data_IF_067939910459
#
_entry.id   IF_067939910459
#
_cell.length_a   1.000
_cell.length_b   1.000
_cell.length_c   1.000
_cell.angle_alpha   90.00
_cell.angle_beta   90.00
_cell.angle_gamma   90.00
#
_symmetry.space_group_name_H-M   'P 1'
#
loop_
_entity.id
_entity.type
_entity.pdbx_description
1 polymer ?
#
# COMPACT_ATOMS: atom_id res chain seq x y z
N UNK A 1 -13.57 1.81 -1.19
CA UNK A 1 -14.25 1.84 -0.22
C UNK A 1 -15.29 0.72 0.76
N UNK A 2 -16.27 0.09 -0.28
CA UNK A 2 -17.41 -0.63 0.26
C UNK A 2 -16.74 -1.83 1.01
N UNK A 3 -15.46 -2.16 0.57
CA UNK A 3 -14.57 -3.59 0.77
C UNK A 3 -14.03 -3.54 2.00
N UNK A 4 -13.99 -1.99 2.65
CA UNK A 4 -13.37 -1.75 4.32
C UNK A 4 -14.95 -1.68 5.05
N UNK A 5 -15.58 -0.89 4.43
CA UNK A 5 -16.91 -1.18 5.17
C UNK A 5 -17.91 -2.20 5.64
N UNK A 6 -17.73 -3.43 4.50
CA UNK A 6 -18.19 -4.65 4.45
C UNK A 6 -16.87 -5.25 5.63
N UNK A 7 -15.80 -4.91 5.98
CA UNK A 7 -14.69 -5.69 6.26
C UNK A 7 -14.36 -7.16 5.99
N UNK A 8 -14.49 -6.85 5.00
CA UNK A 8 -13.78 -8.21 4.14
C UNK A 8 -12.48 -8.22 3.97
N UNK A 9 -11.09 -8.83 4.09
CA UNK A 9 -10.23 -8.79 3.38
C UNK A 9 -9.81 -9.08 2.09
N UNK A 10 -10.16 -10.34 2.13
CA UNK A 10 -10.56 -10.90 0.36
C UNK A 10 -11.30 -9.88 -0.64
N UNK A 11 -12.35 -8.82 -0.24
CA UNK A 11 -12.52 -8.53 -1.27
C UNK A 11 -11.79 -7.21 -1.42
N UNK A 12 -11.04 -6.54 -0.17
CA UNK A 12 -10.40 -5.09 -0.34
C UNK A 12 -8.83 -5.36 -0.30
N UNK A 13 -8.37 -6.65 -0.31
CA UNK A 13 -7.12 -7.56 -1.80
C UNK A 13 -7.15 -7.42 -2.89
N UNK A 14 -8.88 -7.97 -3.62
CA UNK A 14 -8.79 -8.10 -4.96
C UNK A 14 -8.75 -6.78 -4.96
N UNK A 15 -9.83 -5.46 -5.02
CA UNK A 15 -10.05 -4.20 -5.32
C UNK A 15 -8.88 -3.65 -5.29
N UNK A 16 -7.17 -3.78 -4.19
CA UNK A 16 -6.38 -3.43 -3.99
C UNK A 16 -5.64 -3.27 -5.58
N UNK A 17 -5.80 -5.30 -6.07
CA UNK A 17 -5.45 -5.45 -6.92
C UNK A 17 -5.84 -4.90 -8.24
N UNK A 18 -6.67 -4.87 -8.45
CA UNK A 18 -7.67 -4.23 -9.80
C UNK A 18 -6.88 -2.96 -9.89
N UNK A 19 -7.00 -2.01 -8.32
CA UNK A 19 -6.61 -0.68 -8.44
C UNK A 19 -5.05 -0.14 -9.35
N UNK A 20 -4.25 -0.86 -8.09
CA UNK A 20 -3.19 -0.87 -8.43
C UNK A 20 -2.95 -1.50 -10.23
N UNK A 21 -3.62 -2.32 -10.44
CA UNK A 21 -3.23 -3.00 -12.13
C UNK A 21 -3.85 -1.74 -12.89
N UNK A 22 -4.91 -1.05 -12.79
CA UNK A 22 -5.45 -0.14 -13.55
C UNK A 22 -4.16 1.16 -13.57
N UNK A 23 -3.65 1.66 -12.43
CA UNK A 23 -2.43 2.80 -12.21
C UNK A 23 -1.16 2.28 -12.87
N UNK A 24 -0.94 1.08 -12.66
CA UNK A 24 0.17 0.42 -13.44
C UNK A 24 -0.05 0.63 -14.78
N UNK A 25 -1.12 0.09 -15.81
CA UNK A 25 -1.59 0.55 -17.22
C UNK A 25 -1.62 1.75 -17.71
N UNK A 26 -1.84 2.39 -16.66
CA UNK A 26 -2.05 3.88 -16.92
C UNK A 26 -0.65 4.89 -16.91
N UNK A 27 0.44 3.49 -16.20
CA UNK A 27 1.50 4.79 -15.71
C UNK A 27 1.08 5.57 -14.56
N UNK A 28 0.16 5.70 -14.12
CA UNK A 28 -0.21 6.85 -12.65
C UNK A 28 1.36 6.64 -12.29
N UNK A 29 2.49 7.22 -11.87
CA UNK A 29 3.29 7.25 -10.67
C UNK A 29 3.25 7.91 -9.83
N UNK A 30 2.74 9.13 -9.71
CA UNK A 30 1.77 9.86 -8.41
C UNK A 30 1.18 9.05 -7.65
N UNK A 31 0.18 8.36 -8.29
CA UNK A 31 -1.04 7.89 -7.47
C UNK A 31 -0.68 6.32 -7.08
N UNK A 32 0.68 5.74 -7.80
CA UNK A 32 1.01 4.71 -7.30
C UNK A 32 2.01 4.74 -6.02
N UNK A 33 2.73 5.95 -6.23
CA UNK A 33 3.84 6.44 -4.40
C UNK A 33 2.91 7.06 -3.83
N UNK A 34 1.83 7.91 -3.67
CA UNK A 34 0.14 8.46 -2.90
C UNK A 34 0.27 6.60 -2.14
N UNK A 35 -0.01 5.86 -3.19
CA UNK A 35 -0.71 4.66 -2.86
C UNK A 35 0.62 3.44 -1.62
N UNK A 36 0.89 3.41 -1.45
CA UNK A 36 2.31 3.15 -1.23
C UNK A 36 2.96 4.05 -0.53
N UNK A 37 2.85 5.14 -0.22
CA UNK A 37 2.55 6.11 1.26
C UNK A 37 1.47 5.77 1.96
N UNK A 38 0.32 5.32 1.36
CA UNK A 38 -0.60 5.19 2.56
C UNK A 38 -0.58 3.77 2.92
N UNK A 39 -0.10 3.20 2.33
CA UNK A 39 0.36 1.51 3.41
C UNK A 39 1.61 1.57 4.00
N UNK A 40 2.75 2.84 4.17
CA UNK A 40 3.56 2.44 4.44
C UNK A 40 3.78 3.48 5.70
N UNK A 41 3.40 4.64 5.63
CA UNK A 41 3.79 5.99 6.21
C UNK A 41 2.70 5.57 7.72
N UNK A 42 1.82 4.91 7.95
CA UNK A 42 1.14 4.11 8.58
C UNK A 42 2.66 3.69 9.87
N UNK A 43 3.17 2.95 9.40
CA UNK A 43 4.26 2.69 10.14
C UNK A 43 5.33 3.50 10.90
N UNK A 44 5.55 4.43 10.19
CA UNK A 44 6.80 5.28 10.67
C UNK A 44 6.97 7.08 11.08
N UNK A 45 5.61 7.52 10.10
CA UNK A 45 5.12 9.34 10.33
C UNK A 45 3.92 10.00 10.65
N UNK A 46 3.10 8.76 10.67
CA UNK A 46 1.55 9.62 11.50
C UNK A 46 1.46 9.01 12.74
N UNK A 47 1.97 10.73 12.91
CA UNK A 47 2.00 11.49 14.56
C UNK A 47 1.00 12.08 14.16
N UNK A 48 -0.13 12.21 13.98
CA UNK A 48 -1.18 13.06 13.58
C UNK A 48 -2.37 12.45 14.37
N UNK A 49 -2.16 13.38 15.70
CA UNK A 49 -4.15 13.36 16.44
C UNK A 49 -4.97 14.09 15.49
N UNK A 50 -6.23 12.96 15.77
CA UNK A 50 -7.44 13.31 15.04
C UNK A 50 -8.29 12.74 14.84
N UNK A 51 -9.32 11.90 15.56
CA UNK A 51 -10.65 11.26 14.91
C UNK A 51 -10.90 11.50 13.41
N UNK A 52 -10.19 10.45 12.46
CA UNK A 52 -10.52 10.59 11.18
C UNK A 52 -10.75 9.48 10.73
N UNK A 53 -11.95 9.16 10.30
CA UNK A 53 -12.60 7.82 9.80
C UNK A 53 -12.12 7.33 8.56
N UNK A 54 -11.10 7.58 8.01
CA UNK A 54 -9.96 7.51 7.03
C UNK A 54 -8.82 6.24 7.63
N UNK A 55 -9.26 4.82 7.21
CA UNK A 55 -8.19 3.62 7.11
C UNK A 55 -6.57 3.89 7.08
N UNK A 56 -5.85 5.09 6.43
CA UNK A 56 -4.89 4.73 5.79
C UNK A 56 -4.50 5.80 7.20
N UNK A 57 -5.36 6.47 7.67
CA UNK A 57 -4.70 7.69 8.99
C UNK A 57 -4.23 6.79 10.06
N UNK A 58 -5.20 5.56 10.52
CA UNK A 58 -4.68 4.72 11.24
C UNK A 58 -3.02 4.21 11.40
N UNK A 59 -2.21 4.26 12.98
CA UNK A 59 -1.11 3.61 13.00
C UNK A 59 -0.92 2.28 12.62
N UNK A 60 -2.38 1.82 12.76
CA UNK A 60 -2.06 0.25 12.76
C UNK A 60 -1.57 -0.23 11.54
N UNK A 61 -0.63 -1.64 12.07
CA UNK A 61 0.39 -1.95 10.60
C UNK A 61 -0.24 -3.13 10.04
N UNK A 62 -1.54 -3.22 10.55
CA UNK A 62 -3.04 -3.94 9.62
C UNK A 62 -4.08 -3.64 9.33
N UNK A 63 -4.77 -3.84 8.10
CA UNK A 63 -6.06 -3.36 7.56
C UNK A 63 -6.47 -4.97 7.20
N UNK A 64 -7.65 -4.51 8.25
CA UNK A 64 -8.49 -5.55 8.20
C UNK A 64 -7.44 -7.00 8.44
N UNK A 65 -6.54 -6.91 9.44
CA UNK A 65 -5.70 -7.97 9.81
C UNK A 65 -4.71 -8.54 8.65
N UNK A 66 -4.79 -7.93 7.79
CA UNK A 66 -3.59 -7.86 6.49
C UNK A 66 -2.71 -6.71 7.20
N UNK A 67 -1.50 -7.75 6.94
CA UNK A 67 0.19 -6.79 7.09
C UNK A 67 -0.21 -6.25 5.48
N UNK A 68 0.17 -4.51 6.46
CA UNK A 68 0.34 -3.58 5.44
C UNK A 68 1.68 -3.75 3.87
N UNK A 69 2.59 -4.16 4.49
CA UNK A 69 4.15 -4.27 4.41
C UNK A 69 4.16 -5.58 3.59
N UNK A 70 3.20 -6.91 3.55
CA UNK A 70 2.77 -7.91 3.02
C UNK A 70 2.03 -7.33 1.54
N UNK A 71 1.12 -6.50 1.29
CA UNK A 71 -0.04 -6.34 0.49
C UNK A 71 1.29 -5.57 -0.21
N UNK A 72 2.23 -4.61 0.04
CA UNK A 72 3.11 -4.15 -1.15
C UNK A 72 4.11 -5.19 -1.33
N UNK A 73 4.37 -6.04 -0.86
CA UNK A 73 5.34 -7.34 -1.07
C UNK A 73 4.22 -7.92 -2.28
N UNK A 74 3.23 -8.45 -1.80
CA UNK A 74 2.50 -9.51 -2.71
C UNK A 74 1.28 -8.89 -3.75
N UNK A 75 1.16 -7.74 -3.71
CA UNK A 75 0.42 -6.69 -4.85
C UNK A 75 1.21 -5.92 -5.24
N UNK A 76 1.45 -4.96 -4.44
CA UNK A 76 1.84 -4.12 -5.04
C UNK A 76 2.95 -3.89 -6.21
N UNK A 77 4.33 -4.25 -5.57
CA UNK A 77 5.17 -4.85 -6.63
C UNK A 77 5.38 -5.82 -7.91
N UNK A 78 4.43 -6.88 -7.48
CA UNK A 78 3.79 -7.73 -8.68
C UNK A 78 3.36 -7.05 -9.61
N UNK A 79 2.48 -6.07 -9.53
CA UNK A 79 1.82 -5.07 -10.63
C UNK A 79 2.56 -4.13 -11.05
N UNK A 80 3.25 -3.70 -10.77
CA UNK A 80 4.33 -2.42 -10.93
C UNK A 80 5.62 -3.20 -11.78
N UNK A 81 5.88 -4.01 -11.47
CA UNK A 81 6.83 -5.46 -12.09
C UNK A 81 6.40 -5.10 -13.88
N UNK A 82 5.68 -5.42 -13.97
CA UNK A 82 4.51 -6.02 -15.62
C UNK A 82 4.83 -4.40 -16.09
N UNK A 83 5.22 -3.24 -16.06
CA UNK A 83 5.38 -2.06 -16.38
C UNK A 83 6.57 -1.64 -16.55
N UNK A 84 7.61 -2.01 -17.62
CA UNK A 84 8.56 -1.28 -17.61
C UNK A 84 9.41 0.30 -16.95
N UNK A 85 8.27 1.20 -17.20
CA UNK A 85 8.48 2.51 -17.16
C UNK A 85 8.79 2.92 -15.26
N UNK A 86 7.55 1.57 -14.85
CA UNK A 86 7.83 1.96 -13.48
C UNK A 86 8.63 1.19 -12.56
N UNK A 87 9.77 0.74 -13.23
CA UNK A 87 10.94 0.14 -12.64
C UNK A 87 11.70 0.49 -11.74
N UNK A 88 11.77 1.81 -11.84
CA UNK A 88 12.27 2.93 -11.24
C UNK A 88 11.95 3.16 -9.34
N UNK A 89 10.63 3.30 -9.96
CA UNK A 89 9.46 3.36 -8.43
C UNK A 89 9.43 2.08 -7.48
N UNK A 90 9.41 0.98 -8.30
CA UNK A 90 9.16 -0.19 -8.06
C UNK A 90 10.59 -0.95 -7.09
N UNK A 91 11.59 -0.11 -7.58
CA UNK A 91 12.73 -0.01 -7.07
C UNK A 91 13.05 0.16 -5.75
N UNK A 92 12.50 1.58 -5.37
CA UNK A 92 12.40 2.99 -4.52
C UNK A 92 11.39 1.97 -3.64
N UNK A 93 10.74 1.80 -3.81
CA UNK A 93 9.11 0.66 -2.80
C UNK A 93 9.68 -0.21 -2.41
N UNK A 94 10.54 -0.89 -3.07
CA UNK A 94 10.55 -2.59 -2.45
C UNK A 94 12.13 -2.20 -1.84
N UNK A 95 12.86 -1.03 -1.42
CA UNK A 95 13.62 -0.38 -0.59
C UNK A 95 13.22 0.01 0.80
N UNK A 96 12.33 0.46 0.22
CA UNK A 96 11.34 1.03 1.80
C UNK A 96 10.74 0.31 2.40
N UNK A 97 10.25 -0.83 1.44
CA UNK A 97 9.68 -2.00 2.25
C UNK A 97 10.74 -2.65 3.43
N UNK A 98 11.94 -3.09 2.61
CA UNK A 98 12.94 -3.62 3.72
C UNK A 98 13.08 -2.86 4.51
N UNK A 99 13.60 -1.65 4.26
CA UNK A 99 13.93 -1.09 5.71
C UNK A 99 12.70 -0.57 6.64
N UNK A 100 11.60 -0.68 6.28
CA UNK A 100 10.26 -0.87 7.07
C UNK A 100 9.98 -2.14 8.12
N UNK A 101 10.66 -3.33 7.46
CA UNK A 101 10.69 -4.66 8.16
C UNK A 101 12.41 -4.49 9.35
N UNK A 102 13.49 -4.05 8.58
CA UNK A 102 14.90 -4.19 9.15
C UNK A 102 14.60 -3.15 10.52
N UNK A 103 13.56 -2.54 10.78
CA UNK A 103 13.46 -1.35 11.86
C UNK A 103 12.31 -2.16 12.66
N UNK A 104 12.03 -3.27 12.61
CA UNK A 104 10.65 -4.13 13.68
C UNK A 104 11.68 -5.29 13.92
N UNK A 105 12.56 -5.46 13.65
CA UNK A 105 13.42 -7.17 14.17
C UNK A 105 13.76 -6.40 15.34
#
# INVERSE_FOLDING_TARGET
>A
ACSLALSSPKEFRYWLSQYVKHLTITGNESHLRLLVEMLLLSSSKAKLSGNTSCWWLSSAPEILSLNRNKLVEDVVIPEMSKNRALQRVMNEVSLDVQTSNHLKS
#
